data_IF_435764384096
#
_entry.id   IF_435764384096
#
_cell.length_a   1.000
_cell.length_b   1.000
_cell.length_c   1.000
_cell.angle_alpha   90.00
_cell.angle_beta   90.00
_cell.angle_gamma   90.00
#
_symmetry.space_group_name_H-M   'P 1'
#
loop_
_entity.id
_entity.type
_entity.pdbx_description
1 polymer ?
#
# COMPACT_ATOMS: atom_id res chain seq x y z
N UNK A 1 8.57 11.41 -5.99
CA UNK A 1 8.96 9.41 -6.66
C UNK A 1 9.63 8.78 -6.03
N UNK A 2 9.39 7.59 -6.13
CA UNK A 2 9.88 6.37 -5.09
C UNK A 2 10.50 5.65 -6.28
N UNK A 3 12.01 5.24 -5.75
CA UNK A 3 12.86 4.69 -6.97
C UNK A 3 13.56 3.35 -5.66
N UNK A 4 13.55 2.08 -6.87
CA UNK A 4 14.18 1.09 -5.93
C UNK A 4 14.87 0.68 -6.85
N UNK A 5 16.26 0.43 -6.24
CA UNK A 5 17.79 -0.10 -7.22
C UNK A 5 18.27 -1.57 -6.87
N UNK A 6 18.13 -2.01 -7.58
CA UNK A 6 18.30 -3.70 -7.15
C UNK A 6 17.78 -4.07 -6.04
N UNK A 7 16.65 -4.28 -5.51
CA UNK A 7 16.00 -4.07 -4.14
C UNK A 7 15.59 -5.77 -3.91
N UNK A 8 16.32 -6.37 -2.79
CA UNK A 8 16.21 -7.95 -2.32
C UNK A 8 15.62 -8.36 -0.61
N UNK A 9 14.52 -8.76 -0.39
CA UNK A 9 14.09 -8.91 0.72
C UNK A 9 13.56 -10.36 0.73
N UNK A 10 14.40 -10.68 2.12
CA UNK A 10 14.26 -12.23 2.40
C UNK A 10 13.53 -12.36 3.82
N UNK A 11 12.87 -13.77 3.95
CA UNK A 11 12.24 -13.56 5.26
C UNK A 11 12.82 -15.18 5.72
N UNK A 12 12.84 -15.41 6.97
CA UNK A 12 13.54 -17.01 7.75
C UNK A 12 15.08 -16.67 8.27
N UNK A 13 15.59 -15.47 8.34
CA UNK A 13 16.86 -15.33 9.13
C UNK A 13 16.94 -14.85 10.14
N UNK A 14 17.15 -15.96 11.30
CA UNK A 14 17.33 -15.87 12.76
C UNK A 14 18.74 -14.81 12.46
N UNK A 15 18.07 -13.52 12.58
CA UNK A 15 19.18 -12.36 12.87
C UNK A 15 19.51 -12.38 14.45
N UNK A 16 20.93 -12.74 14.80
CA UNK A 16 21.21 -12.49 15.97
C UNK A 16 21.78 -10.93 15.96
N UNK A 17 21.03 -10.17 16.84
CA UNK A 17 21.93 -9.11 17.13
C UNK A 17 20.98 -9.33 19.00
N UNK A 18 22.12 -9.36 19.99
CA UNK A 18 21.88 -8.70 21.00
C UNK A 18 21.57 -9.62 22.24
N UNK A 19 22.17 -10.55 23.15
CA UNK A 19 21.26 -10.55 24.36
C UNK A 19 22.76 -11.71 24.90
N UNK A 20 23.71 -11.32 25.59
CA UNK A 20 24.30 -12.23 26.47
C UNK A 20 23.33 -13.26 27.20
N UNK A 21 23.58 -14.61 27.58
CA UNK A 21 22.94 -15.63 28.33
C UNK A 21 23.17 -17.14 28.31
N UNK A 22 24.14 -17.67 28.98
CA UNK A 22 24.63 -18.70 28.52
C UNK A 22 23.86 -19.94 28.74
N UNK A 23 24.09 -21.22 28.16
CA UNK A 23 23.91 -22.69 28.45
C UNK A 23 22.39 -23.15 27.84
N UNK A 24 22.04 -23.95 27.14
CA UNK A 24 21.48 -25.25 26.86
C UNK A 24 21.36 -25.63 25.08
N UNK A 25 22.22 -26.92 25.33
CA UNK A 25 22.15 -27.72 24.55
C UNK A 25 20.76 -28.57 24.06
N UNK A 26 20.19 -27.96 22.56
CA UNK A 26 19.47 -29.07 21.88
C UNK A 26 19.57 -28.72 20.46
N UNK A 27 20.72 -29.99 19.85
CA UNK A 27 20.38 -30.11 18.48
C UNK A 27 19.24 -30.49 18.18
N UNK A 28 18.60 -29.19 17.16
CA UNK A 28 17.36 -29.36 15.90
C UNK A 28 16.83 -28.37 15.83
N UNK A 29 18.14 -28.06 14.89
CA UNK A 29 18.30 -26.61 13.89
C UNK A 29 17.88 -26.80 12.40
N UNK A 30 16.57 -27.31 12.77
CA UNK A 30 16.18 -27.71 11.39
C UNK A 30 16.30 -25.99 10.50
N UNK A 31 17.16 -26.16 9.53
CA UNK A 31 17.55 -24.56 8.64
C UNK A 31 16.61 -24.59 7.58
N UNK A 32 15.60 -23.47 8.08
CA UNK A 32 14.14 -23.30 7.57
C UNK A 32 15.47 -22.57 6.18
N UNK A 33 15.50 -22.56 4.95
CA UNK A 33 15.75 -21.63 4.15
C UNK A 33 15.04 -20.66 4.11
N UNK A 34 15.88 -19.50 4.09
CA UNK A 34 15.49 -18.49 3.79
C UNK A 34 14.80 -18.09 2.69
N UNK A 35 13.20 -17.86 2.74
CA UNK A 35 12.82 -17.54 1.33
C UNK A 35 12.62 -15.96 1.12
N UNK A 36 13.14 -16.11 -0.59
CA UNK A 36 13.26 -14.66 -0.92
C UNK A 36 11.86 -13.89 -1.27
N UNK A 37 11.31 -13.07 -0.75
CA UNK A 37 10.19 -12.28 -1.38
C UNK A 37 10.40 -11.51 -2.08
N UNK A 38 11.44 -10.68 -2.12
CA UNK A 38 11.49 -9.40 -3.26
C UNK A 38 13.04 -10.08 -4.20
N UNK A 39 13.44 -10.09 -4.94
CA UNK A 39 14.71 -10.91 -5.58
C UNK A 39 15.19 -10.06 -6.85
N UNK A 40 15.97 -8.72 -6.45
CA UNK A 40 16.34 -7.83 -7.40
C UNK A 40 15.73 -6.91 -8.33
N UNK A 41 14.85 -6.27 -7.52
CA UNK A 41 13.90 -5.74 -8.33
C UNK A 41 14.21 -4.49 -7.99
N UNK A 42 14.22 -3.56 -9.03
CA UNK A 42 14.48 -1.93 -9.61
C UNK A 42 13.84 -1.61 -10.14
N UNK A 43 12.64 -1.01 -9.33
CA UNK A 43 11.17 -0.11 -10.15
C UNK A 43 11.50 1.62 -9.52
N UNK A 44 10.83 2.39 -10.47
CA UNK A 44 10.54 3.84 -10.55
C UNK A 44 8.90 4.27 -10.22
N UNK A 45 8.51 5.31 -9.56
CA UNK A 45 7.07 5.27 -9.47
C UNK A 45 7.31 7.05 -9.44
N UNK A 46 6.87 7.45 -10.61
CA UNK A 46 7.68 9.02 -10.87
C UNK A 46 5.81 9.62 -10.05
N UNK A 47 6.26 10.98 -9.78
CA UNK A 47 5.16 11.75 -9.36
C UNK A 47 3.90 11.82 -9.71
N UNK A 48 3.00 12.02 -9.57
CA UNK A 48 1.55 11.50 -9.85
C UNK A 48 0.91 10.73 -10.81
N UNK A 49 2.37 9.07 -10.55
CA UNK A 49 1.62 8.74 -11.57
C UNK A 49 0.71 7.48 -11.12
N UNK A 50 0.02 7.14 -11.67
CA UNK A 50 -1.33 5.58 -11.21
C UNK A 50 -0.65 4.33 -11.46
N UNK A 51 0.30 3.42 -10.59
CA UNK A 51 0.64 2.33 -10.84
C UNK A 51 0.00 1.04 -10.33
N UNK A 52 -0.70 0.22 -10.47
CA UNK A 52 -1.15 -1.19 -10.44
C UNK A 52 0.47 -1.91 -10.04
N UNK A 53 0.45 -2.49 -9.22
CA UNK A 53 1.16 -3.62 -8.81
C UNK A 53 0.24 -4.81 -8.53
N UNK A 54 0.52 -5.82 -9.82
CA UNK A 54 -0.02 -6.64 -9.91
C UNK A 54 0.32 -8.24 -9.67
N UNK A 55 -0.05 -9.52 -9.36
CA UNK A 55 0.44 -10.55 -9.19
C UNK A 55 -0.06 -11.92 -8.10
N UNK A 56 0.09 -12.33 -8.56
CA UNK A 56 -0.42 -13.97 -7.30
C UNK A 56 -0.48 -13.80 -5.95
N UNK A 57 -0.96 -14.50 -5.11
CA UNK A 57 -0.83 -14.31 -3.74
C UNK A 57 0.92 -14.88 -3.64
N UNK A 58 1.52 -14.04 -2.51
CA UNK A 58 2.90 -14.64 -2.30
C UNK A 58 3.78 -14.09 -2.91
N UNK A 59 3.44 -13.20 -4.41
CA UNK A 59 4.28 -13.00 -5.64
C UNK A 59 5.70 -12.01 -5.15
N UNK A 60 5.37 -11.73 -3.65
CA UNK A 60 6.01 -10.08 -3.36
C UNK A 60 5.71 -8.64 -3.13
N UNK A 61 4.29 -8.59 -3.93
CA UNK A 61 3.75 -7.54 -3.84
C UNK A 61 3.89 -6.82 -2.12
N UNK A 62 3.16 -7.06 -1.31
CA UNK A 62 2.86 -6.72 -0.28
C UNK A 62 4.42 -6.13 0.44
N UNK A 63 5.32 -7.52 0.30
CA UNK A 63 6.81 -7.30 0.77
C UNK A 63 7.29 -5.97 -0.08
N UNK A 64 7.16 -5.96 -1.29
CA UNK A 64 7.57 -4.55 -2.16
C UNK A 64 7.13 -3.78 -1.71
N UNK A 65 6.05 -3.36 -1.64
CA UNK A 65 5.59 -1.88 -1.56
C UNK A 65 5.76 -1.28 0.27
N UNK A 66 6.10 -2.54 1.10
CA UNK A 66 6.37 -2.17 2.41
C UNK A 66 7.62 -1.41 2.65
N UNK A 67 8.54 -1.91 1.83
CA UNK A 67 9.69 -1.12 1.63
C UNK A 67 9.70 0.61 1.64
N UNK A 68 8.89 0.53 0.42
CA UNK A 68 8.59 2.30 0.45
C UNK A 68 8.72 3.04 1.37
N UNK A 69 7.87 2.93 2.75
CA UNK A 69 8.21 3.81 3.96
C UNK A 69 9.23 2.97 5.05
N UNK A 70 9.72 1.95 4.99
CA UNK A 70 10.85 1.42 5.99
C UNK A 70 9.73 0.42 6.79
N UNK A 71 9.01 -0.46 6.98
CA UNK A 71 8.06 -1.44 7.30
C UNK A 71 8.70 -2.40 6.69
N UNK A 72 9.74 -2.58 5.88
CA UNK A 72 10.24 -3.46 5.57
C UNK A 72 11.80 -3.09 4.99
N UNK A 73 12.87 -3.58 6.00
CA UNK A 73 14.63 -3.22 5.17
C UNK A 73 14.94 -4.00 4.51
N UNK A 74 15.47 -3.77 3.14
CA UNK A 74 16.24 -4.86 2.23
C UNK A 74 16.99 -4.86 2.68
N UNK A 75 17.44 -6.66 2.38
CA UNK A 75 18.58 -7.05 2.57
C UNK A 75 19.75 -7.00 1.81
N UNK A 76 19.17 -6.31 0.69
CA UNK A 76 20.15 -5.72 -0.31
C UNK A 76 19.42 -4.59 -1.56
N UNK A 77 20.21 -3.65 -1.73
CA UNK A 77 19.66 -2.61 -2.93
C UNK A 77 19.29 -1.31 -1.95
N UNK A 78 19.08 -0.28 -2.45
CA UNK A 78 18.71 0.60 -2.24
C UNK A 78 16.88 1.59 -2.46
N UNK A 79 15.97 2.37 -1.49
CA UNK A 79 14.76 2.56 -1.65
C UNK A 79 14.80 4.07 -0.83
N UNK A 80 14.82 5.18 -2.11
CA UNK A 80 14.90 6.31 -1.68
C UNK A 80 12.85 6.80 -1.99
N UNK A 81 12.65 7.93 -1.08
CA UNK A 81 11.51 8.40 -1.86
C UNK A 81 12.03 10.06 -1.81
N UNK A 82 11.52 10.63 -2.49
CA UNK A 82 10.94 12.27 -3.00
C UNK A 82 12.99 12.50 -2.72
N UNK A 83 13.87 11.83 -3.55
CA UNK A 83 15.50 11.81 -3.68
C UNK A 83 16.27 11.79 -2.02
N UNK A 84 15.26 10.83 -1.11
CA UNK A 84 16.02 10.84 0.30
C UNK A 84 15.83 9.16 0.52
N UNK A 85 17.07 8.33 1.08
CA UNK A 85 16.70 6.92 1.23
C UNK A 85 16.00 6.95 2.13
N UNK A 86 15.47 6.11 2.37
CA UNK A 86 13.70 5.68 3.58
C UNK A 86 15.20 5.17 4.50
N UNK A 87 16.38 4.66 5.10
CA UNK A 87 17.29 3.93 6.07
C UNK A 87 17.65 5.33 6.32
N UNK A 88 18.02 6.71 5.85
CA UNK A 88 18.20 7.92 5.90
C UNK A 88 17.52 8.44 6.89
N UNK A 89 16.26 8.55 6.62
CA UNK A 89 15.16 9.99 7.17
C UNK A 89 13.80 8.82 7.04
N UNK A 90 13.10 7.82 8.07
CA UNK A 90 12.43 7.22 8.12
C UNK A 90 11.01 8.23 8.56
N UNK A 91 11.06 8.93 9.02
CA UNK A 91 10.07 10.31 9.47
C UNK A 91 9.50 10.53 8.23
N UNK A 92 10.45 11.28 7.52
CA UNK A 92 10.19 12.22 5.61
C UNK A 92 9.37 10.85 5.44
N UNK A 93 10.32 9.34 5.10
CA UNK A 93 9.50 8.63 4.55
C UNK A 93 8.02 7.97 4.53
N UNK A 94 7.89 8.09 5.73
CA UNK A 94 6.40 7.84 6.19
C UNK A 94 5.65 8.82 6.01
N UNK A 95 6.15 9.92 6.47
CA UNK A 95 5.20 11.33 5.96
C UNK A 95 4.83 11.50 4.60
N UNK A 96 5.60 11.25 3.56
CA UNK A 96 5.45 11.34 1.80
C UNK A 96 5.03 10.57 1.90
N UNK A 97 4.62 9.23 2.25
CA UNK A 97 4.26 7.85 1.72
C UNK A 97 3.00 7.44 2.64
N UNK A 98 1.39 7.46 2.43
CA UNK A 98 0.69 7.23 2.76
C UNK A 98 0.51 5.62 2.51
N UNK A 99 -0.26 4.49 3.55
CA UNK A 99 -0.24 3.48 3.37
C UNK A 99 -1.35 2.90 3.72
N UNK A 100 -2.26 1.95 3.33
CA UNK A 100 -3.07 1.09 3.85
C UNK A 100 -3.06 0.03 3.88
N UNK A 101 -3.27 -0.58 4.84
CA UNK A 101 -2.69 -2.26 5.08
C UNK A 101 -3.97 -3.27 4.85
N UNK A 102 -3.70 -3.93 3.96
CA UNK A 102 -4.66 -5.38 3.69
C UNK A 102 -5.51 -5.76 4.96
N UNK A 103 -5.04 -5.98 6.31
CA UNK A 103 -6.21 -5.82 7.36
C UNK A 103 -6.02 -4.97 7.85
N UNK A 104 -7.34 -4.25 7.94
CA UNK A 104 -7.36 -3.14 8.48
C UNK A 104 -7.24 -3.15 9.88
N UNK A 105 -7.28 -4.16 10.85
CA UNK A 105 -6.72 -4.02 12.39
C UNK A 105 -5.36 -4.15 12.32
N UNK A 106 -4.86 -4.04 11.31
CA UNK A 106 -3.14 -3.80 11.64
C UNK A 106 -3.01 -2.57 11.85
N UNK A 107 -4.23 -1.80 11.29
CA UNK A 107 -3.57 -0.56 11.35
C UNK A 107 -4.28 0.93 12.09
N UNK A 108 -5.98 0.35 12.41
CA UNK A 108 -6.71 0.67 13.47
C UNK A 108 -6.12 1.11 14.73
N UNK A 109 -6.00 2.04 15.71
CA UNK A 109 -5.20 2.20 17.06
C UNK A 109 -5.82 3.32 18.13
N UNK A 110 -7.08 3.95 17.30
CA UNK A 110 -7.53 4.51 18.15
C UNK A 110 -9.30 3.68 18.73
N UNK A 111 -9.81 4.37 19.76
CA UNK A 111 -11.04 3.97 19.99
C UNK A 111 -12.49 4.44 18.93
N UNK A 112 -11.87 5.32 18.47
CA UNK A 112 -13.19 6.07 17.72
C UNK A 112 -12.84 6.03 16.59
N UNK A 113 -13.91 6.34 15.39
CA UNK A 113 -12.80 6.75 14.22
C UNK A 113 -12.62 7.95 14.22
N UNK A 114 -12.95 8.78 14.37
CA UNK A 114 -12.34 10.32 14.41
C UNK A 114 -10.91 10.42 14.85
N UNK A 115 -10.64 9.84 16.07
CA UNK A 115 -9.38 9.82 16.62
C UNK A 115 -8.58 9.29 15.72
N UNK A 116 -9.33 8.17 15.48
CA UNK A 116 -8.24 7.37 14.11
C UNK A 116 -7.64 7.83 13.17
N UNK A 117 -8.64 8.63 12.10
CA UNK A 117 -8.19 9.25 11.06
C UNK A 117 -7.57 10.29 11.47
N UNK A 118 -7.68 11.63 12.67
CA UNK A 118 -6.53 12.19 13.03
C UNK A 118 -5.26 11.90 14.00
N UNK A 119 -5.17 10.41 13.46
CA UNK A 119 -3.89 10.13 14.44
C UNK A 119 -2.64 10.64 13.31
N UNK A 120 -2.53 10.14 12.52
CA UNK A 120 -1.81 10.82 11.63
C UNK A 120 -1.58 12.19 10.97
N UNK A 121 -2.62 13.28 11.10
CA UNK A 121 -2.48 14.39 10.72
C UNK A 121 -1.88 15.11 12.07
N UNK A 122 -2.66 14.64 13.50
CA UNK A 122 -1.88 14.82 14.94
C UNK A 122 0.18 14.76 14.62
N UNK A 123 0.24 13.40 14.54
CA UNK A 123 1.56 13.16 14.62
C UNK A 123 2.21 14.16 13.39
N UNK A 124 2.05 15.09 12.55
CA UNK A 124 2.45 15.74 11.50
C UNK A 124 2.59 17.23 12.16
N UNK A 125 2.06 16.96 13.46
CA UNK A 125 2.12 18.60 14.00
C UNK A 125 0.92 19.86 13.85
N UNK A 126 -0.40 19.18 12.96
CA UNK A 126 -0.86 19.90 12.17
C UNK A 126 -2.03 20.55 13.17
N UNK A 127 -2.63 22.04 13.12
CA UNK A 127 -3.33 22.75 13.80
C UNK A 127 -4.56 21.94 13.69
N UNK A 128 -5.36 22.23 15.12
CA UNK A 128 -6.86 21.43 15.00
C UNK A 128 -7.58 21.65 14.17
N UNK A 129 -7.78 22.88 13.64
CA UNK A 129 -8.69 23.54 12.55
C UNK A 129 -8.60 22.67 11.13
N UNK A 130 -7.11 22.53 10.83
CA UNK A 130 -6.56 21.62 9.89
C UNK A 130 -6.71 19.92 10.08
N UNK A 131 -6.59 19.81 11.14
CA UNK A 131 -7.04 18.63 11.79
C UNK A 131 -8.58 18.15 11.13
N UNK A 132 -9.35 18.75 12.12
CA UNK A 132 -10.94 18.62 12.08
C UNK A 132 -11.15 18.63 10.46
N UNK A 133 -10.97 19.75 9.81
CA UNK A 133 -11.29 20.03 7.80
C UNK A 133 -10.28 18.27 7.26
N UNK A 134 -9.36 17.82 7.34
CA UNK A 134 -9.20 16.77 6.75
C UNK A 134 -9.60 15.54 7.69
N UNK A 135 -9.81 15.36 8.35
CA UNK A 135 -11.41 14.36 8.89
C UNK A 135 -12.38 14.15 8.59
N UNK A 136 -13.20 15.46 8.42
CA UNK A 136 -14.30 15.53 7.36
C UNK A 136 -14.21 15.11 6.25
N UNK A 137 -12.95 15.51 5.36
CA UNK A 137 -12.74 15.78 4.11
C UNK A 137 -12.74 14.04 3.92
N UNK A 138 -11.82 13.39 4.42
CA UNK A 138 -11.05 11.91 4.73
C UNK A 138 -12.49 11.06 4.61
N UNK A 139 -13.48 11.40 6.14
CA UNK A 139 -14.55 10.56 5.93
C UNK A 139 -15.55 10.74 4.83
N UNK A 140 -15.71 11.83 4.72
CA UNK A 140 -16.89 12.22 3.72
C UNK A 140 -16.35 11.25 2.27
N UNK A 141 -15.04 11.31 1.74
CA UNK A 141 -14.60 10.57 0.71
C UNK A 141 -14.81 9.10 0.66
N UNK A 142 -15.39 8.05 2.16
CA UNK A 142 -15.33 6.97 2.13
C UNK A 142 -16.81 6.82 2.67
N UNK A 143 -17.64 7.31 2.59
CA UNK A 143 -18.84 7.36 2.84
C UNK A 143 -18.98 7.11 4.33
N UNK A 144 -18.33 7.78 4.90
CA UNK A 144 -18.37 7.17 6.98
C UNK A 144 -18.48 9.00 7.61
N UNK A 145 -19.33 10.17 6.97
CA UNK A 145 -18.97 11.25 7.37
C UNK A 145 -20.35 11.31 8.39
N UNK A 146 -19.91 11.89 9.54
CA UNK A 146 -20.96 11.84 10.58
C UNK A 146 -21.06 10.88 11.59
N UNK A 147 -20.06 9.95 11.31
CA UNK A 147 -19.53 8.80 12.07
C UNK A 147 -18.01 8.83 13.39
N UNK A 148 -17.81 10.11 13.15
CA UNK A 148 -16.16 10.39 13.59
C UNK A 148 -16.52 10.19 15.37
N UNK A 149 -18.29 9.67 15.87
CA UNK A 149 -18.10 9.49 17.55
C UNK A 149 -18.07 8.17 17.78
N UNK A 150 -18.49 7.15 16.71
CA UNK A 150 -18.71 5.91 16.93
C UNK A 150 -17.12 5.12 16.66
N UNK A 151 -17.71 3.92 17.43
CA UNK A 151 -15.93 3.28 18.43
C UNK A 151 -15.28 2.16 16.91
N UNK A 152 -14.30 1.87 16.93
CA UNK A 152 -13.99 1.43 15.97
C UNK A 152 -13.99 -0.38 15.96
N UNK A 153 -14.23 -1.00 17.59
CA UNK A 153 -14.72 -1.87 17.79
C UNK A 153 -16.22 -2.21 17.16
N UNK A 154 -16.96 -1.17 17.26
CA UNK A 154 -18.64 -1.93 16.82
C UNK A 154 -18.61 -1.91 15.66
N UNK A 155 -17.60 -1.74 14.39
CA UNK A 155 -17.44 -1.43 13.18
C UNK A 155 -17.59 -2.80 12.52
N UNK A 156 -18.13 -2.87 11.22
CA UNK A 156 -17.72 -4.02 10.14
C UNK A 156 -16.97 -4.01 9.55
N UNK A 157 -16.27 -5.18 8.77
CA UNK A 157 -15.25 -5.44 7.98
C UNK A 157 -14.65 -4.30 7.12
N UNK A 158 -16.10 -4.08 6.29
CA UNK A 158 -15.75 -3.26 5.23
C UNK A 158 -15.95 -1.83 5.66
N UNK A 159 -16.59 -1.31 7.05
CA UNK A 159 -16.58 -0.17 7.71
C UNK A 159 -14.49 0.22 8.44
N UNK A 160 -14.62 -0.66 8.80
CA UNK A 160 -12.95 -0.59 9.19
C UNK A 160 -12.22 -0.34 8.30
N UNK A 161 -12.03 -1.11 6.88
CA UNK A 161 -11.35 -0.66 5.82
C UNK A 161 -11.32 0.40 5.11
N UNK A 162 -12.93 1.21 5.14
CA UNK A 162 -13.06 2.26 5.09
C UNK A 162 -12.37 3.54 5.71
N UNK A 163 -12.26 3.35 6.97
CA UNK A 163 -11.85 4.27 8.29
C UNK A 163 -10.16 4.04 7.93
N UNK A 164 -9.90 2.92 7.72
CA UNK A 164 -8.09 2.40 7.51
C UNK A 164 -7.72 3.46 6.20
N UNK A 165 -8.67 3.23 5.40
CA UNK A 165 -8.22 4.33 3.89
C UNK A 165 -8.81 5.87 4.68
N UNK A 166 -9.46 6.34 5.18
CA UNK A 166 -9.72 7.46 5.49
C UNK A 166 -8.43 8.31 6.16
N UNK A 167 -8.12 7.42 7.02
CA UNK A 167 -6.91 7.64 7.69
C UNK A 167 -5.43 8.13 7.14
N UNK A 168 -5.35 7.43 6.09
CA UNK A 168 -4.30 7.23 5.16
C UNK A 168 -4.47 8.80 4.17
N UNK A 169 -5.75 8.96 3.81
CA UNK A 169 -5.97 9.94 2.80
C UNK A 169 -5.88 11.26 3.92
N UNK A 170 -5.91 11.62 5.48
CA UNK A 170 -6.27 12.39 5.96
C UNK A 170 -4.97 12.97 6.05
N UNK A 171 -3.56 11.94 5.90
CA UNK A 171 -2.30 12.75 6.02
C UNK A 171 -1.70 13.25 4.89
N UNK A 172 -2.81 13.52 3.49
CA UNK A 172 -3.03 13.94 2.51
C UNK A 172 -1.01 13.96 1.64
N UNK A 173 -0.82 12.53 1.61
CA UNK A 173 0.35 12.23 1.58
C UNK A 173 0.52 12.34 0.04
N UNK A 174 2.13 12.68 -0.16
CA UNK A 174 2.84 12.88 -2.07
C UNK A 174 2.50 11.41 -2.46
N UNK A 175 2.36 10.35 -2.31
CA UNK A 175 2.03 8.79 -2.45
C UNK A 175 1.13 7.87 -1.83
N UNK A 176 -0.04 7.35 -2.50
CA UNK A 176 -0.95 7.05 -1.35
C UNK A 176 -0.52 5.65 -2.14
N UNK A 177 -0.25 4.53 -0.98
CA UNK A 177 0.10 3.02 -1.40
C UNK A 177 -1.14 2.15 -0.65
N UNK A 178 -2.57 1.67 -1.16
CA UNK A 178 -3.53 0.50 -1.09
C UNK A 178 -2.89 -0.62 -0.84
N UNK A 179 -2.96 -1.43 -0.66
CA UNK A 179 -2.86 -2.91 -0.12
C UNK A 179 -3.62 -3.52 -0.43
N UNK A 180 -4.73 -4.55 -1.28
CA UNK A 180 -5.82 -5.22 -1.47
C UNK A 180 -6.95 -4.45 -1.47
N UNK A 181 -7.77 -3.02 -1.67
CA UNK A 181 -7.75 -1.88 -0.99
C UNK A 181 -9.59 -2.24 -1.32
N UNK A 182 -9.61 -3.28 -1.98
CA UNK A 182 -11.59 -3.54 -2.46
C UNK A 182 -12.06 -4.85 -1.50
N UNK A 183 -11.24 -5.57 -0.92
CA UNK A 183 -11.43 -6.49 0.02
C UNK A 183 -12.45 -6.81 0.82
N UNK A 184 -13.32 -6.97 0.81
CA UNK A 184 -14.72 -6.82 1.96
C UNK A 184 -15.62 -5.57 1.53
N UNK A 185 -15.41 -4.98 0.69
CA UNK A 185 -16.12 -3.80 0.30
C UNK A 185 -17.63 -4.01 -0.29
N UNK A 186 -18.80 -3.61 -0.16
CA UNK A 186 -19.85 -3.25 -1.07
C UNK A 186 -19.49 -2.49 -2.21
N UNK A 187 -20.57 -2.34 -3.01
CA UNK A 187 -20.45 -1.92 -4.11
C UNK A 187 -20.31 -0.83 -3.85
N UNK A 188 -21.05 0.12 -3.69
CA UNK A 188 -21.59 1.31 -3.33
C UNK A 188 -19.86 2.23 -2.85
N UNK A 189 -19.24 1.19 -1.21
CA UNK A 189 -17.89 1.49 -1.12
C UNK A 189 -17.03 1.49 -1.89
N UNK A 190 -16.92 0.45 -2.65
CA UNK A 190 -16.05 0.40 -3.65
C UNK A 190 -15.77 1.74 -4.74
N UNK A 191 -17.29 1.89 -5.25
CA UNK A 191 -17.20 3.08 -6.31
C UNK A 191 -16.75 4.07 -5.45
N UNK A 192 -16.87 4.50 -3.92
CA UNK A 192 -16.93 5.77 -3.52
C UNK A 192 -15.14 5.72 -3.59
N UNK A 193 -14.44 4.75 -3.27
CA UNK A 193 -12.72 4.41 -3.02
C UNK A 193 -12.15 4.92 -4.31
N UNK A 194 -12.78 4.06 -5.57
CA UNK A 194 -12.45 4.19 -7.31
C UNK A 194 -12.64 5.89 -7.55
N UNK A 195 -13.78 6.35 -7.07
CA UNK A 195 -13.86 7.60 -7.48
C UNK A 195 -13.04 8.76 -7.05
N UNK A 196 -12.87 8.37 -4.93
CA UNK A 196 -11.43 9.56 -4.60
C UNK A 196 -9.89 9.19 -4.95
N UNK A 197 -9.71 7.74 -5.60
CA UNK A 197 -8.20 7.27 -6.08
C UNK A 197 -8.06 8.21 -7.08
N UNK A 198 -9.42 8.17 -8.18
CA UNK A 198 -9.35 9.22 -9.77
C UNK A 198 -9.04 10.39 -9.19
N UNK A 199 -9.60 11.00 -8.38
CA UNK A 199 -9.87 12.23 -7.63
C UNK A 199 -8.47 13.03 -7.59
N UNK A 200 -7.99 12.34 -6.34
CA UNK A 200 -6.31 12.08 -5.79
C UNK A 200 -5.08 11.96 -7.02
N UNK A 201 -5.29 11.28 -8.24
CA UNK A 201 -4.54 11.15 -9.29
C UNK A 201 -4.41 12.43 -10.34
N UNK A 202 -6.09 13.21 -10.30
CA UNK A 202 -6.18 14.52 -10.92
C UNK A 202 -5.44 14.94 -10.64
N UNK A 203 -5.25 15.40 -9.19
CA UNK A 203 -4.80 16.16 -8.14
C UNK A 203 -3.43 15.92 -7.96
N UNK A 204 -2.54 15.34 -8.81
CA UNK A 204 -1.54 14.74 -8.98
C UNK A 204 -1.02 14.32 -7.84
N UNK A 205 -2.05 13.90 -6.80
CA UNK A 205 -1.05 12.43 -6.29
C UNK A 205 -0.66 11.28 -6.62
N UNK A 206 0.59 10.71 -6.22
CA UNK A 206 0.96 8.91 -6.72
C UNK A 206 0.07 8.49 -6.05
N UNK A 207 -0.11 7.48 -7.23
CA UNK A 207 -1.49 5.76 -6.49
C UNK A 207 -0.66 5.16 -6.55
N UNK A 208 -0.52 3.76 -5.69
CA UNK A 208 0.13 2.94 -6.21
C UNK A 208 -1.30 1.63 -5.59
N UNK A 209 -1.54 0.99 -6.50
CA UNK A 209 -2.32 -0.27 -5.90
C UNK A 209 -2.20 -1.45 -5.72
N UNK A 210 -2.08 -2.43 -5.08
CA UNK A 210 -1.96 -3.41 -4.88
C UNK A 210 -2.51 -4.23 -5.04
N UNK A 211 -2.84 -5.43 -5.99
CA UNK A 211 -4.14 -6.38 -6.21
C UNK A 211 -3.68 -7.63 -7.33
N UNK A 212 -4.49 -8.42 -6.88
CA UNK A 212 -4.61 -9.73 -7.44
C UNK A 212 -5.65 -9.92 -8.46
N UNK A 213 -6.78 -8.35 -8.78
CA UNK A 213 -7.69 -8.47 -9.21
C UNK A 213 -7.98 -6.76 -9.95
N UNK A 214 -7.94 -6.50 -11.41
CA UNK A 214 -7.74 -5.10 -12.03
C UNK A 214 -9.19 -4.85 -12.21
N UNK A 215 -10.07 -5.61 -12.48
CA UNK A 215 -11.55 -5.14 -12.55
C UNK A 215 -11.95 -3.57 -12.20
N UNK A 216 -11.72 -2.99 -10.79
CA UNK A 216 -11.51 -1.69 -10.12
C UNK A 216 -10.61 -0.54 -10.88
N UNK A 217 -9.27 -0.94 -11.00
CA UNK A 217 -8.48 0.13 -11.56
C UNK A 217 -7.77 -0.13 -12.80
N UNK A 218 -8.13 -1.45 -13.37
CA UNK A 218 -7.15 -1.05 -14.53
C UNK A 218 -7.75 0.56 -15.41
N UNK A 219 -8.84 0.81 -15.57
CA UNK A 219 -9.08 2.62 -16.09
C UNK A 219 -8.45 3.17 -15.58
N UNK A 220 -8.05 3.85 -14.00
CA UNK A 220 -7.35 4.29 -13.76
C UNK A 220 -5.61 4.03 -14.50
N UNK A 221 -4.83 2.76 -14.14
CA UNK A 221 -3.71 2.73 -14.24
C UNK A 221 -3.03 3.65 -15.36
N UNK A 222 -2.01 4.31 -15.15
CA UNK A 222 -0.76 4.59 -16.20
C UNK A 222 0.12 3.19 -16.67
N UNK A 223 0.12 2.85 -15.83
CA UNK A 223 1.16 1.34 -15.61
C UNK A 223 1.15 -0.24 -14.55
N UNK A 224 1.12 -0.91 -15.32
CA UNK A 224 0.69 -1.84 -14.56
C UNK A 224 2.56 -2.82 -14.51
N UNK A 225 2.53 -3.49 -13.40
CA UNK A 225 3.99 -3.58 -12.94
C UNK A 225 3.42 -5.32 -12.11
N UNK A 226 3.78 -6.43 -13.09
CA UNK A 226 3.13 -7.54 -12.79
C UNK A 226 4.33 -8.14 -12.16
N UNK A 227 4.13 -8.79 -10.34
CA UNK A 227 5.11 -9.60 -10.09
C UNK A 227 4.77 -11.07 -9.88
N UNK A 228 6.00 -11.64 -10.16
CA UNK A 228 5.93 -13.24 -10.09
C UNK A 228 7.05 -13.90 -9.17
N UNK A 229 7.17 -14.34 -8.66
CA UNK A 229 8.31 -15.30 -7.64
C UNK A 229 9.31 -14.25 -6.57
N UNK A 230 8.86 -13.41 -6.45
CA UNK A 230 9.53 -11.95 -6.00
C UNK A 230 10.49 -10.71 -7.13
N UNK A 231 10.15 -11.28 -9.07
CA UNK A 231 10.67 -10.23 -9.64
C UNK A 231 9.37 -9.83 -10.56
N UNK A 232 10.23 -8.77 -10.86
CA UNK A 232 9.02 -8.15 -12.19
C UNK A 232 9.13 -9.00 -13.73
N UNK A 233 7.76 -9.11 -13.46
CA UNK A 233 7.72 -10.23 -14.48
C UNK A 233 6.91 -9.29 -16.09
N UNK A 234 6.49 -8.10 -15.69
CA UNK A 234 5.71 -7.51 -16.56
C UNK A 234 5.73 -5.84 -16.33
N UNK A 235 6.26 -5.10 -16.74
CA UNK A 235 6.00 -3.93 -16.69
C UNK A 235 5.96 -2.78 -17.78
N UNK A 236 4.50 -2.56 -18.02
CA UNK A 236 4.24 -2.36 -19.31
C UNK A 236 2.37 -1.49 -19.14
N UNK A 237 1.99 -0.37 -20.07
CA UNK A 237 1.12 0.29 -20.11
C UNK A 237 0.06 -0.89 -20.09
N UNK A 238 -1.67 -0.76 -19.35
CA UNK A 238 -2.40 -1.50 -19.15
C UNK A 238 -2.27 -2.02 -20.47
N UNK A 239 -2.60 -1.29 -21.50
CA UNK A 239 -3.32 -2.38 -22.85
C UNK A 239 -2.26 -3.68 -23.38
N UNK A 240 -0.76 -2.98 -22.71
CA UNK A 240 0.24 -4.42 -23.04
C UNK A 240 0.38 -5.03 -21.81
N UNK A 241 0.13 -5.10 -20.87
CA UNK A 241 -0.16 -5.56 -19.45
C UNK A 241 -0.59 -6.90 -19.81
N UNK A 242 -1.77 -6.62 -20.46
CA UNK A 242 -3.29 -7.24 -20.21
C UNK A 242 -3.10 -8.77 -20.97
N UNK A 243 -2.32 -9.23 -21.76
CA UNK A 243 -2.14 -9.90 -22.01
C UNK A 243 -1.45 -11.09 -21.50
N UNK A 244 -0.36 -10.80 -20.95
CA UNK A 244 0.62 -11.22 -19.93
C UNK A 244 -0.25 -11.64 -18.64
N UNK A 245 -1.02 -10.92 -17.71
CA UNK A 245 -1.49 -10.89 -16.53
C UNK A 245 -1.91 -12.08 -16.25
N UNK A 246 -3.24 -12.97 -17.21
CA UNK A 246 -3.72 -13.91 -16.54
C UNK A 246 -2.70 -15.06 -16.48
N UNK A 247 -1.39 -15.30 -16.79
CA UNK A 247 -0.18 -15.64 -16.75
C UNK A 247 0.16 -15.76 -15.36
N UNK A 248 0.40 -14.89 -14.39
CA UNK A 248 0.21 -14.55 -13.37
C UNK A 248 -0.63 -14.53 -12.13
N UNK A 249 -1.80 -15.37 -12.20
CA UNK A 249 -3.15 -15.96 -11.82
C UNK A 249 -3.81 -14.32 -11.36
N UNK A 250 -3.45 -13.36 -11.90
CA UNK A 250 -4.33 -11.72 -12.00
C UNK A 250 -5.60 -11.77 -12.73
N UNK A 251 -6.48 -11.44 -12.09
CA UNK A 251 -8.31 -11.30 -12.88
C UNK A 251 -7.77 -10.02 -13.69
N UNK A 252 -8.46 -9.70 -15.02
CA UNK A 252 -8.30 -8.89 -15.98
C UNK A 252 -10.17 -8.67 -15.93
N UNK A 253 -10.15 -7.60 -16.44
CA UNK A 253 -11.32 -6.92 -16.86
C UNK A 253 -12.12 -8.22 -18.46
N UNK A 254 -13.09 -8.52 -18.20
CA UNK A 254 -14.01 -8.96 -19.45
C UNK A 254 -13.78 -7.96 -20.43
N UNK A 255 -13.43 -8.13 -21.55
CA UNK A 255 -13.55 -7.28 -23.48
C UNK A 255 -12.42 -6.27 -23.33
N UNK A 256 -11.54 -6.22 -22.52
CA UNK A 256 -10.66 -5.34 -23.01
C UNK A 256 -10.82 -3.70 -22.82
N UNK A 257 -11.97 -3.32 -21.91
CA UNK A 257 -11.91 -1.89 -21.59
C UNK A 257 -10.87 -1.64 -20.95
N UNK A 258 -9.96 -0.94 -20.84
CA UNK A 258 -9.10 -0.07 -20.41
C UNK A 258 -9.32 0.76 -21.18
N UNK A 259 -10.25 1.57 -21.25
CA UNK A 259 -10.63 2.88 -22.32
C UNK A 259 -10.91 3.74 -20.51
N UNK A 260 -9.55 4.66 -20.35
CA UNK A 260 -10.10 5.94 -19.92
C UNK A 260 -11.33 6.86 -20.14
N UNK A 261 -12.11 7.11 -19.64
CA UNK A 261 -13.52 7.47 -19.82
C UNK A 261 -13.17 9.68 -20.09
N UNK A 262 -11.94 9.69 -20.00
CA UNK A 262 -11.26 11.04 -20.62
C UNK A 262 -10.14 11.37 -21.63
N UNK A 263 -11.51 10.91 -22.96
CA UNK A 263 -11.21 11.45 -23.72
C UNK A 263 -12.48 12.14 -24.38
#
# INVERSE_FOLDING_TARGET
>A
MIELDDVTCRYGRSGSQGGNGADGDSDDADGAAATVAVDDVSLRVPDGEFLVVAGANGSGKTTLVRTFNGLVEPDAGTVAVNGTPVDADLVAARSAVGMVFQDPRDQLVAATVGADVAFGPENLGLSHTEIDRRVDEALAAVNMAGRERERVDSLSGGERERVAIAGALAMEPDHLVLDEPFTGLDEPARRSVVDRLRALHREGTSVVVVTHDLRDVAALADRIVGLADGRVAVDAPPEEAVESLPGLDVRVPEGGEFRNPAG
#
